data_IF_409623918702
#
_entry.id   IF_409623918702
#
_cell.length_a   1.000
_cell.length_b   1.000
_cell.length_c   1.000
_cell.angle_alpha   90.00
_cell.angle_beta   90.00
_cell.angle_gamma   90.00
#
_symmetry.space_group_name_H-M   'P 1'
#
loop_
_entity.id
_entity.type
_entity.pdbx_description
1 polymer ?
#
# COMPACT_ATOMS: atom_id res chain seq x y z
N UNK A 1 -18.46 -2.54 -20.58
CA UNK A 1 -18.47 -3.46 -19.49
C UNK A 1 -18.45 -2.69 -18.25
N UNK A 2 -19.64 -2.37 -17.20
CA UNK A 2 -19.37 -1.32 -15.79
C UNK A 2 -18.92 -2.16 -14.79
N UNK A 3 -17.91 -2.24 -14.56
CA UNK A 3 -17.03 -2.88 -13.71
C UNK A 3 -17.81 -2.07 -12.44
N UNK A 4 -18.94 -2.50 -12.03
CA UNK A 4 -19.69 -1.84 -10.88
C UNK A 4 -20.57 -3.16 -10.07
N UNK A 5 -19.02 -3.22 -8.70
CA UNK A 5 -19.20 -4.59 -8.06
C UNK A 5 -20.96 -4.55 -7.18
N UNK A 6 -21.57 -3.44 -7.38
CA UNK A 6 -22.96 -3.38 -6.34
C UNK A 6 -24.30 -3.54 -6.76
N UNK A 7 -25.27 -4.31 -6.38
CA UNK A 7 -26.62 -4.70 -6.70
C UNK A 7 -27.08 -2.77 -6.58
N UNK A 8 -27.94 -2.68 -7.57
CA UNK A 8 -28.65 -1.61 -7.21
C UNK A 8 -28.39 -1.41 -5.89
N UNK A 9 -29.02 -0.18 -5.15
CA UNK A 9 -29.25 0.23 -3.80
C UNK A 9 -30.72 0.67 -3.88
N UNK A 10 -31.52 -0.94 -3.32
CA UNK A 10 -33.00 -0.69 -3.04
C UNK A 10 -33.31 -0.24 -1.67
N UNK A 11 -32.89 0.66 -1.70
CA UNK A 11 -33.03 1.98 -0.46
C UNK A 11 -32.37 0.83 0.89
N UNK A 12 -31.90 0.43 0.61
CA UNK A 12 -31.28 -0.65 1.94
C UNK A 12 -29.91 0.08 2.33
N UNK A 13 -29.68 0.73 4.05
CA UNK A 13 -28.11 0.82 4.54
C UNK A 13 -27.40 -0.21 4.08
N UNK A 14 -26.31 -0.25 3.55
CA UNK A 14 -25.21 -1.28 3.15
C UNK A 14 -24.86 -1.60 4.66
N UNK A 15 -24.60 -2.87 5.08
CA UNK A 15 -24.03 -3.24 6.49
C UNK A 15 -22.66 -3.76 6.17
N UNK A 16 -22.22 -3.36 5.02
CA UNK A 16 -20.67 -3.86 4.38
C UNK A 16 -20.65 -2.89 3.19
N UNK A 17 -19.45 -2.14 2.94
CA UNK A 17 -18.92 -1.60 2.12
C UNK A 17 -17.82 -0.79 2.40
N UNK A 18 -17.16 -0.48 1.31
CA UNK A 18 -15.91 -0.06 0.92
C UNK A 18 -15.84 1.29 1.29
N UNK A 19 -14.95 2.47 2.66
CA UNK A 19 -14.77 3.36 3.09
C UNK A 19 -15.30 3.76 2.81
N UNK A 20 -16.62 4.52 3.25
CA UNK A 20 -17.23 5.85 3.22
C UNK A 20 -16.68 6.33 4.87
N UNK A 21 -16.07 6.95 4.30
CA UNK A 21 -15.61 7.49 6.08
C UNK A 21 -16.30 8.73 6.46
N UNK A 22 -17.36 8.78 6.11
CA UNK A 22 -18.30 9.82 6.32
C UNK A 22 -19.32 9.28 7.20
N UNK A 23 -19.80 7.75 7.24
CA UNK A 23 -20.60 6.91 7.95
C UNK A 23 -20.45 7.63 9.18
N UNK A 24 -21.19 7.72 10.21
CA UNK A 24 -20.61 7.57 11.52
C UNK A 24 -20.11 6.59 12.57
N UNK A 25 -18.97 6.53 12.40
CA UNK A 25 -17.93 5.43 12.94
C UNK A 25 -18.23 5.33 14.70
N UNK A 26 -19.49 4.43 14.62
CA UNK A 26 -20.43 4.26 15.85
C UNK A 26 -20.11 5.29 16.48
N UNK A 27 -21.15 5.24 17.55
CA UNK A 27 -21.52 5.93 18.60
C UNK A 27 -20.08 6.95 19.24
N UNK A 28 -19.90 7.82 19.10
CA UNK A 28 -18.79 9.02 19.46
C UNK A 28 -19.63 9.89 20.35
N UNK A 29 -19.09 10.26 21.48
CA UNK A 29 -19.79 11.18 22.12
C UNK A 29 -18.20 11.70 22.83
N UNK A 30 -18.79 13.28 22.26
CA UNK A 30 -17.95 14.30 22.48
C UNK A 30 -17.11 14.36 23.95
N UNK A 31 -18.04 13.97 25.24
CA UNK A 31 -17.57 13.26 26.39
C UNK A 31 -16.45 12.52 26.65
N UNK A 32 -16.55 11.77 26.16
CA UNK A 32 -15.46 10.52 25.44
C UNK A 32 -14.44 10.94 25.21
N UNK A 33 -14.38 11.47 24.18
CA UNK A 33 -13.27 12.25 23.24
C UNK A 33 -12.56 12.93 24.02
N UNK A 34 -13.52 14.07 24.56
CA UNK A 34 -12.48 14.92 25.45
C UNK A 34 -11.62 14.48 27.24
N UNK A 35 -12.45 13.70 27.55
CA UNK A 35 -11.51 12.66 28.52
C UNK A 35 -10.22 11.78 28.05
N UNK A 36 -10.98 11.51 26.95
CA UNK A 36 -9.18 10.85 26.00
C UNK A 36 -8.13 11.80 25.60
N UNK A 37 -9.08 13.16 25.27
CA UNK A 37 -8.19 14.22 25.03
C UNK A 37 -7.06 14.58 26.02
N UNK A 38 -7.88 14.93 27.43
CA UNK A 38 -7.33 15.09 28.71
C UNK A 38 -6.30 14.25 29.07
N UNK A 39 -6.20 13.38 29.29
CA UNK A 39 -5.27 12.14 29.15
C UNK A 39 -4.00 12.18 28.35
N UNK A 40 -3.95 12.93 27.25
CA UNK A 40 -2.87 13.35 26.64
C UNK A 40 -1.96 13.93 27.02
N UNK A 41 -0.22 13.76 26.47
CA UNK A 41 0.61 14.74 27.64
C UNK A 41 0.25 16.24 26.91
N UNK A 42 0.44 16.51 25.63
CA UNK A 42 -0.05 17.62 24.93
C UNK A 42 -1.54 18.71 24.91
N UNK A 43 -2.10 18.04 25.96
CA UNK A 43 -3.26 18.56 26.56
C UNK A 43 -3.07 19.99 27.57
N UNK A 44 -2.31 20.13 27.92
CA UNK A 44 -1.97 21.38 28.68
C UNK A 44 -1.28 22.59 27.83
N UNK A 45 -0.67 22.05 26.36
CA UNK A 45 -0.42 23.28 25.07
C UNK A 45 -1.20 23.73 24.57
N UNK A 46 -2.58 22.63 25.04
CA UNK A 46 -3.50 23.32 23.93
C UNK A 46 -4.32 24.71 23.81
N UNK A 47 -3.86 26.17 22.95
CA UNK A 47 -4.74 26.84 22.86
C UNK A 47 -5.63 27.24 24.33
N UNK A 48 -6.03 27.97 24.82
CA UNK A 48 -7.26 28.71 25.90
C UNK A 48 -8.34 28.41 25.26
N UNK A 49 -8.20 28.74 23.78
CA UNK A 49 -9.83 29.19 23.01
C UNK A 49 -10.10 27.48 22.41
N UNK A 50 -9.17 26.86 22.34
CA UNK A 50 -9.73 25.40 21.93
C UNK A 50 -9.58 24.85 22.92
N UNK A 51 -9.19 24.67 24.32
CA UNK A 51 -9.85 23.49 25.49
C UNK A 51 -11.22 24.39 25.89
N UNK A 52 -11.46 25.46 25.98
CA UNK A 52 -12.94 25.98 26.15
C UNK A 52 -13.45 25.34 25.35
N UNK A 53 -13.48 25.04 23.96
CA UNK A 53 -14.45 24.60 23.34
C UNK A 53 -14.56 23.12 23.40
N UNK A 54 -13.58 22.27 23.86
CA UNK A 54 -13.85 21.09 24.42
C UNK A 54 -14.16 20.94 25.59
N UNK A 55 -13.75 21.49 26.50
CA UNK A 55 -14.75 21.69 27.73
C UNK A 55 -15.69 21.67 27.77
N UNK A 56 -16.67 22.46 27.07
CA UNK A 56 -18.23 22.51 27.08
C UNK A 56 -18.45 20.87 27.20
N UNK A 57 -17.58 19.71 26.51
CA UNK A 57 -18.71 18.78 26.14
C UNK A 57 -19.86 18.68 25.27
N UNK A 58 -19.80 19.53 24.62
CA UNK A 58 -21.59 20.06 23.94
C UNK A 58 -21.78 18.89 23.26
N UNK A 59 -23.01 18.19 23.44
CA UNK A 59 -23.41 16.72 22.40
C UNK A 59 -23.95 17.17 20.99
N UNK A 60 -24.02 18.53 20.99
CA UNK A 60 -24.31 18.99 19.33
C UNK A 60 -23.17 18.61 18.58
N UNK A 61 -21.86 18.70 19.01
CA UNK A 61 -21.04 17.36 18.04
C UNK A 61 -20.61 16.20 17.86
N UNK A 62 -21.92 15.54 18.93
CA UNK A 62 -21.68 14.35 19.25
C UNK A 62 -21.74 13.24 17.74
N UNK A 63 -21.26 12.13 17.45
CA UNK A 63 -21.54 11.94 16.24
C UNK A 63 -22.94 11.65 16.11
N UNK A 64 -23.78 11.93 15.04
CA UNK A 64 -25.74 11.41 15.07
C UNK A 64 -25.48 9.79 14.78
N UNK A 65 -26.89 9.51 15.64
CA UNK A 65 -27.21 8.16 15.58
C UNK A 65 -27.58 7.58 14.36
N UNK A 66 -27.18 6.67 14.00
CA UNK A 66 -27.36 6.51 12.72
C UNK A 66 -28.87 5.49 11.97
N UNK A 67 -29.78 5.94 12.85
CA UNK A 67 -31.18 6.07 12.91
C UNK A 67 -31.26 7.05 12.59
N UNK A 68 -30.83 8.79 12.82
CA UNK A 68 -31.43 9.93 12.02
C UNK A 68 -31.26 9.69 10.87
N UNK A 69 -29.98 8.66 10.07
CA UNK A 69 -30.29 8.44 8.68
C UNK A 69 -30.93 7.52 8.26
N UNK A 70 -31.74 7.06 8.56
CA UNK A 70 -33.17 6.34 8.31
C UNK A 70 -34.20 6.73 7.04
N UNK A 71 -34.17 8.18 7.01
CA UNK A 71 -35.34 8.95 6.42
C UNK A 71 -34.10 9.43 5.01
N UNK A 72 -33.58 9.71 5.09
CA UNK A 72 -32.63 10.27 4.24
C UNK A 72 -32.91 10.07 3.07
N UNK A 73 -32.95 10.87 1.98
CA UNK A 73 -33.12 11.19 0.43
C UNK A 73 -32.09 11.13 -0.43
N UNK A 74 -30.85 11.04 0.23
CA UNK A 74 -29.31 11.12 -0.39
C UNK A 74 -28.93 9.68 -0.63
N UNK A 75 -27.92 10.04 -1.51
CA UNK A 75 -27.25 8.51 -1.54
C UNK A 75 -25.71 8.68 -1.26
N UNK A 76 -24.69 8.12 -1.21
CA UNK A 76 -23.42 8.39 -1.43
C UNK A 76 -22.61 7.49 -2.35
N UNK A 77 -21.86 7.82 -3.01
CA UNK A 77 -21.06 6.53 -3.78
C UNK A 77 -19.28 6.92 -4.00
N UNK A 78 -18.65 5.63 -3.40
CA UNK A 78 -17.61 5.96 -4.32
C UNK A 78 -16.74 5.20 -5.26
N UNK A 79 -16.75 6.45 -6.53
CA UNK A 79 -16.39 5.20 -7.64
C UNK A 79 -15.54 4.69 -7.69
N UNK A 80 -14.71 4.80 -6.86
CA UNK A 80 -12.92 4.33 -7.14
C UNK A 80 -12.61 4.82 -5.58
N UNK A 81 -12.11 3.36 -5.30
CA UNK A 81 -11.21 2.85 -3.69
C UNK A 81 -10.06 1.95 -4.31
N UNK A 82 -9.24 1.57 -3.15
CA UNK A 82 -8.16 0.56 -3.58
C UNK A 82 -8.63 -0.96 -4.18
N UNK A 83 -9.71 -1.37 -3.66
CA UNK A 83 -10.59 -2.35 -4.49
C UNK A 83 -10.47 -2.66 -5.64
N UNK A 84 -10.92 -1.67 -6.68
CA UNK A 84 -10.59 -1.97 -8.07
C UNK A 84 -9.79 -2.05 -8.76
N UNK A 85 -8.01 -1.53 -7.71
CA UNK A 85 -6.86 -1.32 -8.45
C UNK A 85 -6.82 -3.11 -8.25
N UNK A 86 -7.09 -4.26 -7.57
CA UNK A 86 -6.55 -5.00 -7.28
C UNK A 86 -7.20 -6.10 -8.31
N UNK A 87 -8.49 -5.58 -8.19
CA UNK A 87 -9.56 -6.70 -9.12
C UNK A 87 -9.30 -5.91 -10.70
N UNK A 88 -8.59 -5.17 -10.86
CA UNK A 88 -8.13 -4.54 -12.23
C UNK A 88 -6.69 -5.66 -12.95
N UNK A 89 -5.54 -5.55 -11.45
CA UNK A 89 -4.97 -6.13 -11.79
C UNK A 89 -5.24 -7.72 -11.87
N UNK A 90 -6.04 -7.83 -11.33
CA UNK A 90 -6.51 -9.70 -11.71
C UNK A 90 -7.15 -10.24 -12.51
N UNK A 91 -8.04 -9.49 -13.25
CA UNK A 91 -8.78 -8.99 -14.52
C UNK A 91 -7.63 -9.20 -15.88
N UNK A 92 -6.47 -8.84 -15.27
CA UNK A 92 -5.74 -8.25 -16.65
C UNK A 92 -4.54 -9.38 -16.28
N UNK A 93 -4.40 -10.40 -15.24
CA UNK A 93 -3.57 -11.09 -15.29
C UNK A 93 -4.64 -12.57 -15.75
N UNK A 94 -5.46 -12.62 -15.65
CA UNK A 94 -6.34 -13.80 -16.28
C UNK A 94 -6.47 -13.50 -17.65
N UNK A 95 -6.80 -12.25 -18.46
CA UNK A 95 -6.77 -11.99 -19.92
C UNK A 95 -4.94 -12.47 -20.43
N UNK A 96 -4.22 -12.40 -19.25
CA UNK A 96 -2.61 -13.05 -19.88
C UNK A 96 -2.31 -14.25 -19.54
N UNK A 97 -3.60 -14.79 -19.50
CA UNK A 97 -3.59 -16.21 -18.81
C UNK A 97 -2.90 -16.82 -17.64
N UNK A 98 -2.84 -15.78 -16.92
CA UNK A 98 -2.51 -16.30 -15.46
C UNK A 98 -3.54 -16.52 -14.32
N UNK A 99 -3.41 -17.37 -13.47
CA UNK A 99 -4.55 -17.28 -12.11
C UNK A 99 -4.05 -16.20 -11.41
N UNK A 100 -5.07 -15.34 -11.57
CA UNK A 100 -5.12 -13.80 -10.44
C UNK A 100 -5.93 -14.27 -9.37
N UNK A 101 -4.46 -13.97 -8.20
CA UNK A 101 -5.03 -14.47 -6.83
C UNK A 101 -4.67 -12.80 -6.04
N UNK A 102 -5.75 -12.46 -5.49
CA UNK A 102 -5.73 -11.33 -4.32
C UNK A 102 -5.65 -11.61 -3.19
N UNK A 103 -4.25 -11.65 -2.83
CA UNK A 103 -4.09 -12.27 -1.15
C UNK A 103 -4.36 -10.82 -0.57
N UNK A 104 -4.51 -9.97 -0.48
CA UNK A 104 -5.04 -8.83 0.37
C UNK A 104 -5.24 -7.55 -0.36
N UNK A 105 -6.32 -6.55 -0.04
CA UNK A 105 -6.92 -5.61 -0.99
C UNK A 105 -6.02 -4.21 -0.04
N UNK A 106 -5.60 -4.44 1.40
CA UNK A 106 -5.47 -3.69 2.40
C UNK A 106 -4.51 -4.04 3.48
N UNK A 107 -3.38 -4.19 2.71
CA UNK A 107 -1.92 -5.18 2.95
C UNK A 107 -0.90 -3.97 4.02
N UNK A 108 -1.15 -4.05 4.75
CA UNK A 108 -0.36 -2.97 5.65
C UNK A 108 0.77 -3.56 6.99
N UNK A 109 1.95 -3.65 6.93
CA UNK A 109 3.08 -4.11 7.36
C UNK A 109 4.31 -2.96 7.20
N UNK A 110 5.78 -2.98 7.51
CA UNK A 110 6.66 -3.05 7.06
C UNK A 110 7.33 -3.77 5.76
N UNK A 111 7.28 -2.92 4.67
CA UNK A 111 7.96 -3.48 3.33
C UNK A 111 8.67 -4.71 3.14
N UNK A 112 10.08 -4.21 3.73
CA UNK A 112 10.30 -5.74 4.09
C UNK A 112 10.20 -7.14 4.87
N UNK A 113 9.63 -7.02 5.35
CA UNK A 113 8.74 -8.00 6.19
C UNK A 113 7.67 -8.24 5.23
N UNK A 114 6.50 -7.90 4.46
CA UNK A 114 5.96 -8.00 3.48
C UNK A 114 6.59 -8.53 2.74
N UNK A 115 7.63 -8.28 2.08
CA UNK A 115 8.65 -8.99 0.98
C UNK A 115 8.67 -9.72 1.56
N UNK A 116 9.73 -10.80 2.78
CA UNK A 116 9.76 -11.88 2.73
C UNK A 116 8.87 -12.82 2.97
N UNK A 117 7.96 -12.38 3.69
CA UNK A 117 7.01 -13.45 3.74
C UNK A 117 6.14 -13.70 2.04
N UNK A 118 6.12 -12.67 1.45
CA UNK A 118 5.26 -12.92 0.22
C UNK A 118 6.40 -13.72 -0.75
N UNK A 119 7.72 -13.52 -0.47
CA UNK A 119 8.73 -14.36 -1.49
C UNK A 119 8.79 -15.88 -0.94
N UNK A 120 8.41 -16.33 0.89
CA UNK A 120 7.87 -17.46 0.77
C UNK A 120 6.53 -18.26 0.40
N UNK A 121 5.49 -17.05 -0.02
CA UNK A 121 4.48 -17.86 -0.48
C UNK A 121 4.51 -18.25 -2.19
N UNK A 122 5.29 -17.49 -2.87
CA UNK A 122 5.80 -17.71 -4.24
C UNK A 122 6.52 -18.80 -3.99
N UNK A 123 7.76 -18.57 -3.70
CA UNK A 123 8.22 -20.26 -3.22
C UNK A 123 7.27 -21.50 -3.21
N UNK A 124 6.24 -21.63 -2.43
CA UNK A 124 5.73 -22.46 -2.16
C UNK A 124 4.86 -23.25 -3.18
N UNK A 125 4.41 -21.94 -3.92
CA UNK A 125 3.56 -22.33 -4.97
C UNK A 125 4.35 -22.50 -6.24
N UNK A 126 5.49 -22.16 -6.44
CA UNK A 126 6.53 -22.72 -7.37
C UNK A 126 7.00 -24.11 -7.05
N UNK A 127 7.21 -24.42 -5.89
CA UNK A 127 7.74 -25.97 -5.48
C UNK A 127 6.83 -26.68 -5.33
N UNK A 128 6.25 -26.37 -4.49
CA UNK A 128 4.79 -27.22 -4.59
C UNK A 128 3.19 -27.41 -5.03
N UNK A 129 3.07 -26.29 -6.05
CA UNK A 129 1.74 -25.97 -6.54
C UNK A 129 0.74 -25.69 -5.69
N UNK A 130 1.38 -25.32 -4.44
CA UNK A 130 0.20 -24.74 -3.48
C UNK A 130 0.43 -23.38 -2.67
N UNK A 131 -0.64 -22.69 -1.81
CA UNK A 131 -2.12 -22.88 -2.44
C UNK A 131 -2.21 -22.75 -3.55
N UNK A 132 -1.42 -22.16 -4.64
CA UNK A 132 -1.56 -22.09 -5.57
C UNK A 132 -0.92 -22.49 -7.08
N UNK A 133 -1.45 -23.52 -7.77
CA UNK A 133 -0.60 -24.02 -8.64
C UNK A 133 -0.05 -22.60 -9.68
N UNK A 134 1.39 -22.73 -10.09
CA UNK A 134 1.76 -21.87 -11.25
C UNK A 134 1.37 -22.03 -12.14
N UNK A 135 1.22 -21.51 -13.55
CA UNK A 135 1.43 -20.21 -13.33
C UNK A 135 0.41 -18.88 -13.12
N UNK A 136 0.88 -18.01 -11.82
CA UNK A 136 0.12 -17.86 -10.85
C UNK A 136 0.05 -16.01 -10.68
N UNK A 137 -0.26 -15.11 -10.78
CA UNK A 137 0.00 -13.67 -10.22
C UNK A 137 -0.96 -13.65 -8.94
N UNK A 138 0.02 -13.44 -8.03
CA UNK A 138 -0.01 -12.96 -6.86
C UNK A 138 -0.43 -11.58 -6.31
N UNK A 139 -1.47 -11.34 -5.77
CA UNK A 139 -1.50 -9.29 -6.21
C UNK A 139 -1.81 -9.05 -4.66
N UNK A 140 -1.18 -8.21 -4.11
CA UNK A 140 -1.58 -7.17 -2.90
C UNK A 140 -1.67 -5.72 -3.49
N UNK A 141 -2.84 -5.09 -2.44
CA UNK A 141 -3.10 -3.52 -2.46
C UNK A 141 -2.71 -3.21 -0.75
N UNK A 142 -3.29 -2.31 -0.63
CA UNK A 142 -2.80 -1.62 0.27
C UNK A 142 -1.65 -0.45 0.45
N UNK A 143 -1.16 -0.23 1.69
CA UNK A 143 0.10 0.57 1.86
C UNK A 143 1.19 0.18 2.83
N UNK A 144 2.20 0.14 2.88
CA UNK A 144 3.44 -0.52 3.54
C UNK A 144 4.22 0.65 3.68
N UNK A 145 4.51 0.60 5.39
CA UNK A 145 5.38 1.45 5.82
C UNK A 145 7.21 1.29 6.02
N UNK A 146 7.93 1.88 5.54
CA UNK A 146 9.23 1.85 6.18
C UNK A 146 9.88 2.54 7.73
N UNK A 147 9.99 2.28 8.28
CA UNK A 147 10.77 2.83 9.31
C UNK A 147 12.52 3.27 9.18
N UNK A 148 12.60 4.32 8.87
CA UNK A 148 14.13 4.72 8.32
C UNK A 148 14.68 4.85 9.49
N UNK A 149 14.37 5.66 10.55
CA UNK A 149 15.37 5.57 11.42
C UNK A 149 15.93 6.63 11.50
N UNK A 150 18.06 6.02 11.35
CA UNK A 150 19.13 6.90 11.15
C UNK A 150 19.75 7.18 9.71
N UNK A 151 19.03 6.11 8.57
CA UNK A 151 18.72 6.07 7.38
C UNK A 151 19.16 7.57 6.71
N UNK A 152 20.45 7.35 6.19
CA UNK A 152 20.51 8.48 5.11
C UNK A 152 20.52 8.42 3.36
N UNK A 153 19.42 7.24 3.29
CA UNK A 153 19.52 6.90 2.01
C UNK A 153 18.24 7.92 0.95
N UNK A 154 17.79 7.92 0.01
CA UNK A 154 16.55 8.17 -0.56
C UNK A 154 16.15 6.80 -0.86
N UNK A 155 14.43 6.33 -0.83
CA UNK A 155 13.64 5.10 -1.35
C UNK A 155 12.45 5.39 -0.87
N UNK A 156 11.82 4.79 -1.34
CA UNK A 156 9.92 4.30 -0.88
C UNK A 156 9.54 3.32 -0.86
N UNK A 157 8.72 2.61 -0.18
CA UNK A 157 7.85 1.54 0.43
C UNK A 157 7.91 0.66 -0.41
N UNK A 158 7.45 0.77 -2.03
CA UNK A 158 7.47 -0.25 -2.98
C UNK A 158 9.06 0.02 -3.49
N UNK A 159 9.74 0.61 -3.86
CA UNK A 159 10.98 0.44 -4.06
C UNK A 159 11.79 -0.55 -3.14
N UNK A 160 11.60 -0.44 -2.09
CA UNK A 160 12.15 -1.14 -0.73
C UNK A 160 11.60 -2.57 -1.06
N UNK A 161 10.45 -2.44 -0.83
CA UNK A 161 9.88 -4.10 -1.04
C UNK A 161 10.61 -4.47 -2.21
N UNK A 162 10.36 -4.28 -3.80
CA UNK A 162 10.97 -4.27 -5.05
C UNK A 162 12.83 -5.08 -4.78
N UNK A 163 13.12 -3.85 -3.82
CA UNK A 163 14.84 -4.40 -3.88
C UNK A 163 15.06 -5.37 -2.55
N UNK A 164 13.91 -5.50 -2.08
CA UNK A 164 14.45 -6.84 -0.60
C UNK A 164 13.89 -7.99 -1.57
N UNK A 165 12.93 -7.98 -2.42
CA UNK A 165 12.39 -9.13 -3.59
C UNK A 165 13.61 -9.64 -4.26
N UNK A 166 14.31 -8.71 -4.94
CA UNK A 166 15.34 -8.97 -5.33
C UNK A 166 16.91 -9.69 -4.82
N UNK A 167 16.67 -9.43 -3.61
CA UNK A 167 17.81 -9.92 -3.05
C UNK A 167 17.80 -11.07 -2.59
N UNK A 168 16.03 -11.79 -1.91
CA UNK A 168 15.48 -13.23 -1.74
C UNK A 168 15.96 -13.67 -2.91
N UNK A 169 15.21 -13.28 -3.97
CA UNK A 169 15.63 -14.12 -5.28
C UNK A 169 16.79 -14.36 -5.91
N UNK A 170 17.60 -13.59 -5.54
CA UNK A 170 19.06 -13.78 -6.05
C UNK A 170 19.98 -14.96 -5.41
N UNK A 171 19.39 -15.47 -3.87
CA UNK A 171 20.50 -16.36 -3.33
C UNK A 171 19.40 -16.93 -2.25
N UNK A 172 20.28 -17.68 -1.44
CA UNK A 172 19.41 -18.98 -0.67
C UNK A 172 18.62 -19.51 -1.21
N UNK A 173 17.59 -19.78 -0.21
CA UNK A 173 16.65 -21.06 -0.03
C UNK A 173 15.14 -20.09 -0.75
N UNK A 174 15.36 -18.89 -1.49
CA UNK A 174 14.08 -18.79 -2.28
C UNK A 174 14.73 -18.40 -3.43
N UNK A 175 15.77 -18.52 -3.88
CA UNK A 175 16.57 -18.11 -5.25
C UNK A 175 15.60 -18.79 -6.38
N UNK A 176 15.20 -18.05 -6.66
CA UNK A 176 14.26 -18.38 -8.43
C UNK A 176 14.39 -17.65 -9.50
N UNK A 177 14.46 -17.52 -10.46
CA UNK A 177 14.77 -17.27 -11.93
C UNK A 177 13.35 -17.58 -12.68
N UNK A 178 11.98 -17.90 -12.30
CA UNK A 178 10.78 -18.17 -12.50
C UNK A 178 9.84 -16.99 -11.74
N UNK A 179 10.48 -16.46 -11.01
CA UNK A 179 9.70 -14.95 -10.13
C UNK A 179 10.16 -13.78 -10.50
N UNK A 180 9.35 -13.10 -10.65
CA UNK A 180 9.13 -11.11 -11.23
C UNK A 180 8.17 -10.74 -10.13
N UNK A 181 8.72 -9.77 -9.98
CA UNK A 181 8.05 -8.83 -8.89
C UNK A 181 7.87 -7.61 -8.93
N UNK A 182 7.20 -7.04 -9.43
CA UNK A 182 6.54 -5.59 -9.38
C UNK A 182 6.04 -4.82 -8.41
N UNK A 183 6.18 -3.96 -8.04
CA UNK A 183 5.73 -3.03 -6.64
C UNK A 183 5.59 -1.50 -6.92
N UNK A 184 4.44 -0.86 -6.67
CA UNK A 184 4.03 0.89 -7.17
C UNK A 184 3.15 1.31 -6.31
N UNK A 185 3.34 2.63 -6.55
CA UNK A 185 2.37 3.82 -5.57
C UNK A 185 1.54 3.87 -6.99
N UNK A 186 0.05 4.11 -7.11
CA UNK A 186 -0.41 4.12 -7.84
C UNK A 186 -0.98 5.80 -8.19
N UNK A 187 0.20 6.61 -7.33
CA UNK A 187 -0.14 8.18 -7.84
C UNK A 187 0.93 8.75 -8.65
N UNK A 188 1.90 7.69 -8.66
CA UNK A 188 3.56 7.85 -9.71
C UNK A 188 3.99 7.57 -8.56
N UNK A 189 4.28 8.03 -7.42
CA UNK A 189 5.71 8.71 -6.52
C UNK A 189 5.54 7.82 -5.31
N UNK A 190 6.88 6.97 -5.26
CA UNK A 190 7.13 6.57 -3.98
C UNK A 190 8.19 6.72 -3.34
N UNK A 191 8.34 7.42 -2.65
CA UNK A 191 9.09 8.22 -1.68
C UNK A 191 9.78 9.67 -1.71
N UNK A 192 9.97 10.08 -1.13
CA UNK A 192 10.48 11.68 -0.97
C UNK A 192 10.83 12.23 -2.34
N UNK A 193 9.94 13.05 -2.75
CA UNK A 193 9.92 13.99 -4.44
C UNK A 193 11.21 14.84 -4.52
N UNK A 194 11.91 14.95 -3.20
CA UNK A 194 12.98 15.94 -3.01
C UNK A 194 14.36 16.08 -2.32
N UNK A 195 14.86 15.07 -2.42
CA UNK A 195 16.35 15.05 -1.91
C UNK A 195 17.21 14.91 -3.03
N UNK A 196 17.60 15.79 -3.78
CA UNK A 196 19.02 15.50 -4.58
C UNK A 196 19.59 17.17 -4.22
N UNK A 197 20.39 17.20 -4.19
CA UNK A 197 21.70 18.43 -4.60
C UNK A 197 21.78 18.36 -5.91
N UNK A 198 21.00 19.42 -7.05
CA UNK A 198 21.14 19.03 -8.37
C UNK A 198 19.64 19.50 -8.86
N UNK A 199 18.65 19.64 -7.50
CA UNK A 199 17.40 20.38 -8.15
C UNK A 199 16.28 20.12 -8.73
N UNK A 200 16.08 18.63 -9.18
CA UNK A 200 15.07 17.77 -9.64
C UNK A 200 14.87 16.61 -8.82
N UNK A 201 13.52 16.28 -8.27
CA UNK A 201 12.71 15.38 -8.24
C UNK A 201 13.07 14.12 -9.03
N UNK A 202 13.75 13.05 -8.75
CA UNK A 202 13.76 11.54 -8.93
C UNK A 202 12.12 10.91 -8.78
N UNK A 203 10.89 11.35 -9.56
CA UNK A 203 10.08 10.52 -8.96
C UNK A 203 9.77 9.19 -9.99
N UNK A 204 9.44 8.30 -8.86
CA UNK A 204 9.28 6.99 -9.24
C UNK A 204 7.99 6.07 -8.57
N UNK A 205 7.32 5.55 -9.51
CA UNK A 205 6.50 5.02 -9.03
C UNK A 205 6.63 3.47 -7.51
N UNK A 206 7.86 2.96 -8.23
CA UNK A 206 8.45 2.35 -7.15
C UNK A 206 9.63 1.33 -8.07
N UNK A 207 9.19 -0.12 -8.39
CA UNK A 207 10.58 -1.10 -8.58
C UNK A 207 10.29 -2.49 -9.24
N UNK A 208 10.38 -2.87 -10.69
CA UNK A 208 10.20 -4.29 -11.11
C UNK A 208 11.45 -5.11 -10.59
N UNK A 209 11.77 -6.23 -10.35
CA UNK A 209 12.82 -7.16 -9.86
C UNK A 209 12.24 -8.46 -10.35
N UNK A 210 13.37 -9.35 -10.82
CA UNK A 210 13.56 -10.52 -10.79
C UNK A 210 14.63 -11.67 -9.94
N UNK A 211 14.84 -13.16 -10.25
CA UNK A 211 15.95 -13.60 -9.78
C UNK A 211 17.70 -13.02 -10.54
N UNK A 212 17.39 -12.15 -11.80
CA UNK A 212 18.64 -11.68 -11.78
C UNK A 212 18.84 -10.94 -11.68
N UNK A 213 18.32 -9.91 -10.63
CA UNK A 213 18.70 -8.97 -10.15
C UNK A 213 19.89 -8.59 -8.98
N UNK A 214 19.94 -9.65 -8.43
CA UNK A 214 21.18 -9.33 -7.44
C UNK A 214 22.52 -9.42 -8.29
N UNK A 215 22.69 -10.35 -8.95
CA UNK A 215 23.93 -10.43 -10.17
C UNK A 215 24.16 -9.29 -10.63
N UNK A 216 22.56 -8.77 -11.45
CA UNK A 216 23.30 -7.49 -12.24
C UNK A 216 23.94 -6.69 -11.11
N UNK A 217 23.16 -6.24 -10.17
CA UNK A 217 23.56 -5.64 -8.99
C UNK A 217 25.31 -5.83 -8.61
N UNK A 218 25.90 -6.81 -8.55
CA UNK A 218 27.02 -7.39 -8.09
C UNK A 218 27.81 -6.56 -9.92
N UNK A 219 27.15 -6.87 -10.51
CA UNK A 219 27.93 -6.50 -12.01
C UNK A 219 28.10 -5.45 -12.54
N UNK A 220 26.97 -4.30 -11.66
CA UNK A 220 27.04 -2.50 -11.53
C UNK A 220 27.45 -2.13 -10.25
N UNK A 221 28.17 -3.06 -9.14
CA UNK A 221 29.07 -2.65 -8.61
C UNK A 221 27.79 -2.14 -7.18
N UNK A 222 26.68 -2.82 -6.74
CA UNK A 222 25.69 -1.96 -6.42
C UNK A 222 25.55 -3.02 -5.05
N UNK A 223 25.73 -2.81 -3.70
CA UNK A 223 25.61 -3.66 -2.72
C UNK A 223 24.15 -3.70 -2.40
N UNK A 224 23.08 -4.54 -2.48
CA UNK A 224 21.77 -4.72 -2.47
C UNK A 224 21.57 -4.49 -0.80
N UNK A 225 21.90 -5.18 -0.24
CA UNK A 225 21.86 -5.44 1.01
C UNK A 225 22.62 -4.41 1.82
N UNK A 226 23.74 -3.31 1.50
CA UNK A 226 24.04 -2.27 2.13
C UNK A 226 23.04 -1.07 1.82
N UNK A 227 22.35 -0.90 0.28
CA UNK A 227 21.51 0.07 -0.09
C UNK A 227 20.09 -0.33 1.20
N UNK A 228 19.41 -1.46 0.82
CA UNK A 228 18.50 -1.40 1.91
C UNK A 228 18.36 -1.08 3.31
N UNK A 229 19.74 -1.24 3.93
CA UNK A 229 20.12 -1.15 5.52
C UNK A 229 20.03 0.40 5.26
N UNK A 230 20.45 1.28 4.66
CA UNK A 230 20.60 2.83 4.29
C UNK A 230 19.07 3.45 3.84
N UNK A 231 17.98 2.77 4.06
CA UNK A 231 17.04 2.98 2.67
C UNK A 231 17.32 3.86 1.87
N UNK A 232 17.97 3.34 0.76
CA UNK A 232 18.46 4.09 0.02
C UNK A 232 18.10 3.32 -1.77
N UNK A 233 17.18 2.87 -2.01
CA UNK A 233 16.71 2.33 -3.10
C UNK A 233 16.41 3.26 -3.89
N UNK A 234 16.60 3.85 -4.21
CA UNK A 234 16.54 4.93 -5.05
C UNK A 234 17.27 4.82 -6.00
N UNK A 235 18.91 4.67 -5.48
CA UNK A 235 19.83 5.01 -6.02
C UNK A 235 19.95 3.56 -6.83
N UNK A 236 20.07 2.43 -5.79
CA UNK A 236 20.01 0.91 -6.61
C UNK A 236 19.33 0.71 -7.58
N UNK A 237 17.92 1.30 -7.51
CA UNK A 237 17.50 0.56 -8.71
C UNK A 237 17.12 1.61 -10.03
N UNK A 238 18.02 2.49 -10.08
CA UNK A 238 17.73 3.75 -11.00
C UNK A 238 19.42 2.61 -11.82
N UNK A 239 20.56 2.26 -10.94
CA UNK A 239 21.73 2.04 -11.02
C UNK A 239 21.49 0.59 -12.09
N UNK A 240 20.43 -0.26 -11.65
CA UNK A 240 20.39 -1.15 -12.19
C UNK A 240 19.13 -1.12 -13.33
N UNK A 241 18.42 0.15 -13.06
CA UNK A 241 17.30 0.04 -14.78
C UNK A 241 15.77 -1.16 -14.48
N UNK A 242 15.94 -0.84 -12.85
CA UNK A 242 14.46 -1.44 -12.66
C UNK A 242 13.60 -0.66 -11.71
N UNK A 243 14.15 0.84 -12.39
CA UNK A 243 12.82 1.62 -11.74
C UNK A 243 11.79 1.78 -12.43
N UNK A 244 10.38 1.66 -11.72
CA UNK A 244 8.88 2.00 -12.82
C UNK A 244 8.35 3.09 -12.20
N UNK A 245 8.68 4.03 -13.82
CA UNK A 245 8.28 5.52 -13.57
C UNK A 245 7.05 5.62 -14.55
N UNK A 246 5.53 5.95 -14.13
CA UNK A 246 4.59 6.72 -14.46
C UNK A 246 4.15 7.11 -14.71
N UNK A 247 4.87 8.67 -14.38
CA UNK A 247 4.69 10.08 -13.85
C UNK A 247 3.43 10.33 -13.05
N UNK A 248 2.76 10.85 -13.04
CA UNK A 248 1.64 11.31 -12.26
C UNK A 248 0.26 10.98 -12.96
N UNK A 249 -0.74 10.13 -12.37
CA UNK A 249 -1.34 9.38 -13.14
C UNK A 249 -2.79 9.70 -12.73
N UNK A 250 -2.58 10.90 -12.18
CA UNK A 250 -4.22 11.21 -11.68
C UNK A 250 -5.05 10.41 -10.47
N UNK A 251 -4.48 9.54 -10.16
CA UNK A 251 -4.93 8.60 -9.08
C UNK A 251 -4.32 8.35 -7.55
N UNK A 252 -4.97 8.41 -6.69
CA UNK A 252 -4.39 7.97 -5.42
C UNK A 252 -5.43 6.94 -5.06
N UNK A 253 -4.73 5.68 -5.15
CA UNK A 253 -5.44 4.15 -4.52
C UNK A 253 -4.65 3.35 -3.91
N UNK A 254 -3.36 3.95 -3.19
CA UNK A 254 -2.45 2.89 -2.26
C UNK A 254 -1.77 2.33 -3.75
N UNK A 255 -1.11 1.59 -2.80
CA UNK A 255 -0.19 0.28 -3.77
C UNK A 255 -0.49 -0.41 -4.28
N UNK A 256 0.26 -0.86 -5.59
CA UNK A 256 -0.30 -2.28 -6.55
C UNK A 256 1.49 -2.69 -6.52
N UNK A 257 1.04 -4.08 -5.49
CA UNK A 257 2.24 -5.10 -5.87
C UNK A 257 1.92 -6.34 -6.66
N UNK A 258 2.42 -6.80 -7.55
CA UNK A 258 2.08 -8.49 -7.90
C UNK A 258 3.22 -8.73 -8.50
N UNK A 259 3.31 -10.32 -7.89
CA UNK A 259 4.66 -11.13 -7.81
C UNK A 259 4.12 -12.27 -8.99
N UNK A 260 4.22 -12.91 -10.20
CA UNK A 260 4.59 -13.72 -11.40
C UNK A 260 5.46 -14.46 -11.00
N UNK A 261 4.55 -16.08 -10.88
CA UNK A 261 5.44 -17.14 -10.65
C UNK A 261 5.09 -17.95 -11.81
N UNK A 262 5.67 -18.83 -12.32
CA UNK A 262 6.00 -19.57 -14.08
C UNK A 262 6.51 -21.36 -13.36
#
# INVERSE_FOLDING_TARGET
MQVGLFPRWGGRLPKAGSFIPVWPQGERCMDADVRYFQAQPWWPELPAAMRDVLERRDPAYDVPDPRDYADMRYSFWQPIDLYQMVEGARARAEELGLRGVILSSHLTTISAEAANVLAQIAYECEHYGRPFEPPVALITGGHLDVPVGDGDGIGGRNQEFALAWGQLLGSGRLASKRVVVAAMDSDGTDGPGTQLAGGKPICMAGGIVDGYTLQEAEEAGVDIASELARHNSTIALMKLGSAIHTGNTGACLGDLRVAVVR
#
